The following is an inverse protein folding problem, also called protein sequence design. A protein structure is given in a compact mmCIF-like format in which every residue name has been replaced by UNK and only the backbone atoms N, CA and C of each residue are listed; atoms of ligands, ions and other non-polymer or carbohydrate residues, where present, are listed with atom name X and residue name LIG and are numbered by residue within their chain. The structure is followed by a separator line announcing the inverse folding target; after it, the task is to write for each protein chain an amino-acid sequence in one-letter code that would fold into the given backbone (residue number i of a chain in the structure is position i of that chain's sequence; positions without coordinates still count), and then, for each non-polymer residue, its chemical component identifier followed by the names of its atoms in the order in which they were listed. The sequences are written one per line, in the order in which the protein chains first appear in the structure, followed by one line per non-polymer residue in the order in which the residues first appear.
data_IF_547687969613
#
_entry.id   IF_547687969613
#
_cell.length_a   1.000
_cell.length_b   1.000
_cell.length_c   1.000
_cell.angle_alpha   90.00
_cell.angle_beta   90.00
_cell.angle_gamma   90.00
#
_symmetry.space_group_name_H-M   'P 1'
#
loop_
_entity.id
_entity.type
_entity.pdbx_description
1 polymer ?
#
# COMPACT_ATOMS: atom_id res chain seq x y z
N UNK A 1 -44.21 -39.81 -24.56
CA UNK A 1 -43.33 -39.69 -24.33
C UNK A 1 -42.52 -39.96 -23.06
N UNK A 2 -42.05 -41.40 -23.10
CA UNK A 2 -41.62 -41.43 -21.93
C UNK A 2 -40.20 -41.03 -21.61
N UNK A 3 -39.99 -40.01 -21.01
CA UNK A 3 -38.69 -39.28 -20.54
C UNK A 3 -37.67 -40.20 -19.38
N UNK A 4 -37.40 -41.04 -20.44
CA UNK A 4 -36.30 -42.09 -19.26
C UNK A 4 -35.54 -42.19 -18.51
N UNK A 5 -35.62 -42.34 -17.49
CA UNK A 5 -34.99 -41.78 -16.23
C UNK A 5 -33.83 -41.28 -15.97
N UNK A 6 -33.09 -41.75 -16.86
CA UNK A 6 -31.37 -41.98 -17.57
C UNK A 6 -31.37 -40.44 -18.70
N UNK A 7 -32.38 -40.67 -19.54
CA UNK A 7 -32.51 -38.61 -19.75
C UNK A 7 -32.30 -37.63 -19.19
N UNK A 8 -33.17 -37.62 -17.70
CA UNK A 8 -33.21 -36.44 -16.92
C UNK A 8 -31.91 -36.83 -15.92
N UNK A 9 -31.22 -37.78 -15.96
CA UNK A 9 -30.20 -38.29 -15.07
C UNK A 9 -29.03 -37.64 -15.52
N UNK A 10 -28.74 -37.51 -17.08
CA UNK A 10 -27.71 -37.35 -18.28
C UNK A 10 -28.21 -35.69 -17.77
N UNK A 11 -29.22 -34.82 -17.97
CA UNK A 11 -29.39 -33.79 -18.17
C UNK A 11 -29.32 -33.13 -16.78
N UNK A 12 -29.04 -33.32 -15.88
CA UNK A 12 -29.15 -32.98 -14.63
C UNK A 12 -27.45 -33.17 -14.22
N UNK A 13 -26.87 -34.28 -14.25
CA UNK A 13 -25.02 -34.57 -14.86
C UNK A 13 -24.51 -33.03 -15.66
N UNK A 14 -25.03 -32.97 -16.92
CA UNK A 14 -24.38 -31.53 -17.88
C UNK A 14 -24.71 -30.36 -17.08
N UNK A 15 -26.11 -30.18 -16.68
CA UNK A 15 -25.91 -28.49 -15.85
C UNK A 15 -24.94 -28.63 -14.68
N UNK A 16 -25.50 -29.46 -13.80
CA UNK A 16 -23.71 -29.76 -12.65
C UNK A 16 -22.60 -29.74 -13.46
N UNK A 17 -22.21 -30.15 -14.23
CA UNK A 17 -20.90 -30.06 -14.91
C UNK A 17 -20.76 -28.56 -15.39
N UNK A 18 -21.30 -27.92 -15.75
CA UNK A 18 -21.77 -26.97 -16.79
C UNK A 18 -21.47 -25.43 -15.94
N UNK A 19 -22.74 -25.47 -14.38
CA UNK A 19 -22.01 -25.10 -13.40
C UNK A 19 -21.30 -24.79 -12.60
N UNK A 20 -20.14 -25.74 -12.57
CA UNK A 20 -19.16 -26.14 -12.21
C UNK A 20 -17.93 -25.50 -12.77
N UNK A 21 -18.28 -25.53 -14.28
CA UNK A 21 -17.11 -25.07 -15.29
C UNK A 21 -17.14 -23.59 -15.48
N UNK A 22 -18.66 -22.91 -15.16
CA UNK A 22 -18.73 -21.38 -15.03
C UNK A 22 -18.59 -20.80 -14.24
N UNK A 23 -18.28 -21.58 -12.98
CA UNK A 23 -17.78 -21.06 -10.92
C UNK A 23 -16.25 -21.12 -11.30
N UNK A 24 -15.67 -22.01 -12.04
CA UNK A 24 -14.10 -22.46 -11.92
C UNK A 24 -13.64 -21.26 -12.79
N UNK A 25 -14.08 -20.62 -13.73
CA UNK A 25 -13.31 -19.77 -14.64
C UNK A 25 -13.55 -18.18 -14.25
N UNK A 26 -12.26 -17.63 -13.64
CA UNK A 26 -11.80 -16.43 -13.16
C UNK A 26 -11.19 -15.20 -13.99
N UNK A 27 -11.56 -14.07 -14.47
CA UNK A 27 -10.73 -13.55 -15.38
C UNK A 27 -10.01 -12.02 -14.76
N UNK A 28 -8.95 -12.48 -13.83
CA UNK A 28 -8.33 -11.23 -13.68
C UNK A 28 -8.13 -10.23 -14.33
N UNK A 29 -8.40 -8.95 -13.59
CA UNK A 29 -8.14 -7.38 -14.68
C UNK A 29 -6.81 -7.49 -14.64
N UNK A 30 -6.18 -6.60 -15.68
CA UNK A 30 -4.36 -6.13 -15.83
C UNK A 30 -4.21 -5.23 -14.43
N UNK A 31 -2.74 -5.56 -13.84
CA UNK A 31 -2.62 -4.36 -12.80
C UNK A 31 -3.11 -5.37 -11.64
N UNK A 32 -3.75 -6.62 -11.71
CA UNK A 32 -4.27 -6.67 -10.30
C UNK A 32 -3.58 -8.37 -9.83
N UNK A 33 -3.49 -8.82 -9.02
CA UNK A 33 -3.44 -10.17 -8.26
C UNK A 33 -4.32 -10.72 -7.26
N UNK A 34 -4.65 -12.28 -7.99
CA UNK A 34 -5.30 -12.42 -6.76
C UNK A 34 -5.03 -13.38 -5.84
N UNK A 35 -4.93 -13.84 -4.69
CA UNK A 35 -4.84 -14.80 -4.19
C UNK A 35 -5.47 -15.55 -3.15
N UNK A 36 -5.04 -16.90 -4.11
CA UNK A 36 -5.96 -18.24 -3.68
C UNK A 36 -6.20 -19.10 -2.86
N UNK A 37 -6.66 -18.88 -1.92
CA UNK A 37 -6.81 -20.54 -0.94
C UNK A 37 -7.40 -21.62 -1.46
N UNK A 38 -6.60 -22.63 -0.78
CA UNK A 38 -7.14 -24.21 -1.21
C UNK A 38 -7.30 -24.72 0.07
N UNK A 39 -8.73 -25.12 1.01
CA UNK A 39 -9.19 -25.07 2.10
C UNK A 39 -8.58 -24.65 3.38
N UNK A 40 -8.24 -23.38 3.45
CA UNK A 40 -7.64 -22.27 3.95
C UNK A 40 -6.11 -22.33 4.27
N UNK A 41 -5.50 -22.88 3.14
CA UNK A 41 -3.90 -23.07 2.90
C UNK A 41 -3.66 -21.97 1.96
N UNK A 42 -2.40 -21.28 1.79
CA UNK A 42 -1.95 -20.81 0.27
C UNK A 42 -2.11 -21.62 -0.56
N UNK A 43 -2.66 -21.63 -1.74
CA UNK A 43 -2.23 -22.56 -3.14
C UNK A 43 -1.79 -21.91 -4.18
N UNK A 44 -1.66 -19.98 -4.93
CA UNK A 44 -1.60 -20.05 -5.93
C UNK A 44 -1.77 -18.34 -5.99
N UNK A 45 -1.06 -17.75 -6.91
CA UNK A 45 -1.56 -16.34 -7.00
C UNK A 45 -1.81 -16.18 -8.55
N UNK A 46 -3.03 -15.38 -8.78
CA UNK A 46 -4.03 -15.63 -10.26
C UNK A 46 -3.30 -14.28 -10.41
N UNK A 47 -2.58 -14.36 -11.84
CA UNK A 47 -2.26 -13.61 -12.57
C UNK A 47 -3.31 -12.99 -13.61
N UNK A 48 -3.29 -11.67 -13.78
CA UNK A 48 -3.84 -11.23 -15.14
C UNK A 48 -4.04 -12.37 -16.23
N UNK A 49 -5.44 -11.98 -16.72
CA UNK A 49 -5.92 -12.74 -17.58
C UNK A 49 -6.84 -13.79 -17.20
N UNK A 50 -7.03 -14.93 -18.24
CA UNK A 50 -8.19 -16.29 -17.96
C UNK A 50 -7.53 -17.32 -16.91
N UNK A 51 -8.22 -17.27 -15.60
CA UNK A 51 -7.74 -18.34 -14.55
C UNK A 51 -8.63 -19.34 -14.33
N UNK A 52 -8.44 -20.90 -13.84
CA UNK A 52 -9.14 -21.92 -13.72
C UNK A 52 -8.90 -21.95 -12.39
N UNK A 53 -10.04 -22.44 -11.38
CA UNK A 53 -9.86 -22.81 -10.14
C UNK A 53 -11.03 -23.29 -9.70
N UNK A 54 -10.94 -24.60 -8.83
CA UNK A 54 -11.95 -26.05 -8.39
C UNK A 54 -12.75 -24.89 -7.66
N UNK A 55 -14.12 -24.86 -8.06
CA UNK A 55 -15.13 -24.21 -6.92
C UNK A 55 -15.22 -25.22 -6.39
N UNK A 56 -15.69 -24.51 -4.82
CA UNK A 56 -15.92 -25.13 -3.73
C UNK A 56 -15.06 -24.94 -2.69
N UNK A 57 -13.60 -25.67 -3.32
CA UNK A 57 -12.04 -25.97 -2.80
C UNK A 57 -11.18 -24.92 -2.51
N UNK A 58 -11.41 -24.17 -3.98
CA UNK A 58 -10.79 -23.11 -3.92
C UNK A 58 -11.15 -22.04 -3.87
N UNK A 59 -10.59 -20.69 -3.11
CA UNK A 59 -11.31 -19.61 -2.39
C UNK A 59 -10.26 -18.39 -2.65
N UNK A 60 -10.92 -17.20 -3.85
CA UNK A 60 -9.99 -16.04 -3.33
C UNK A 60 -10.23 -15.03 -2.16
N UNK A 61 -8.95 -15.41 -1.33
CA UNK A 61 -8.91 -14.74 -0.17
C UNK A 61 -8.73 -13.54 -0.35
N UNK A 62 -7.88 -13.02 -0.68
CA UNK A 62 -7.27 -11.30 -1.27
C UNK A 62 -7.59 -11.28 -2.50
N UNK A 63 -7.56 -9.78 -2.39
CA UNK A 63 -7.71 -9.67 -4.35
C UNK A 63 -6.68 -7.73 -4.34
N UNK A 64 -5.11 -7.97 -4.68
CA UNK A 64 -4.76 -6.65 -4.62
C UNK A 64 -4.64 -5.98 -6.03
N UNK A 65 -3.85 -4.91 -5.92
CA UNK A 65 -3.69 -3.71 -6.62
C UNK A 65 -2.51 -3.79 -7.36
N UNK A 66 -1.75 -4.13 -8.21
CA UNK A 66 -0.31 -4.16 -8.70
C UNK A 66 -0.01 -2.39 -9.05
N UNK A 67 -0.81 -1.59 -9.17
CA UNK A 67 -0.48 -0.07 -9.58
C UNK A 67 -0.11 0.30 -8.38
N UNK A 68 0.64 1.53 -8.64
CA UNK A 68 1.04 2.66 -7.89
C UNK A 68 -0.27 2.90 -7.04
N UNK A 69 -0.28 3.45 -5.67
CA UNK A 69 -1.22 3.99 -4.40
C UNK A 69 -0.44 5.08 -3.83
N UNK A 70 -0.92 6.21 -4.03
CA UNK A 70 -1.11 7.27 -3.05
C UNK A 70 -1.59 7.08 -1.86
N UNK A 71 -0.28 7.06 -0.59
CA UNK A 71 -1.06 7.37 0.40
C UNK A 71 -0.54 8.24 1.50
N UNK A 72 -1.76 8.91 1.77
CA UNK A 72 -1.73 10.23 2.59
C UNK A 72 -0.99 9.80 4.05
N UNK A 73 0.28 10.23 4.71
CA UNK A 73 0.30 10.55 5.84
C UNK A 73 0.03 11.13 6.52
N UNK A 74 -0.74 10.98 7.52
CA UNK A 74 -1.55 12.54 8.12
C UNK A 74 -0.10 12.90 9.30
N UNK A 75 -0.84 14.20 9.46
CA UNK A 75 0.10 15.55 9.89
C UNK A 75 0.88 14.73 11.38
N UNK A 76 1.98 15.27 11.74
CA UNK A 76 2.75 15.18 13.00
C UNK A 76 3.33 15.90 13.33
N UNK A 77 3.56 16.04 14.62
CA UNK A 77 4.17 17.10 15.15
C UNK A 77 5.74 17.02 15.36
N UNK A 78 6.85 17.22 14.74
CA UNK A 78 8.38 16.59 15.04
C UNK A 78 9.21 17.88 15.60
N UNK A 79 10.10 17.34 16.80
CA UNK A 79 10.84 17.89 16.94
C UNK A 79 12.08 18.23 16.11
N UNK A 80 12.95 19.22 16.22
CA UNK A 80 14.15 19.29 15.19
C UNK A 80 15.40 19.57 16.00
N UNK A 81 16.15 19.48 15.46
CA UNK A 81 18.01 19.48 16.42
C UNK A 81 18.11 20.61 17.53
N UNK A 82 17.35 22.04 17.03
CA UNK A 82 17.23 23.11 17.86
C UNK A 82 16.00 23.17 18.51
N UNK A 83 15.41 22.33 18.69
CA UNK A 83 14.34 22.02 19.63
C UNK A 83 12.82 22.67 19.47
N UNK A 84 12.66 23.08 17.78
CA UNK A 84 11.53 24.02 17.65
C UNK A 84 10.49 23.16 16.93
N UNK A 85 9.59 23.07 17.19
CA UNK A 85 8.17 22.11 17.08
C UNK A 85 7.94 22.57 15.30
N UNK A 86 8.21 21.45 14.79
CA UNK A 86 7.22 21.46 12.95
C UNK A 86 6.40 20.58 12.99
N UNK A 87 5.40 21.12 12.47
CA UNK A 87 4.37 20.46 11.92
C UNK A 87 4.69 19.61 10.36
N UNK A 88 4.27 18.48 9.98
CA UNK A 88 5.10 17.87 8.77
C UNK A 88 4.46 16.48 8.34
N UNK A 89 3.83 17.14 7.11
CA UNK A 89 2.77 15.60 6.62
C UNK A 89 3.30 15.52 5.16
N UNK A 90 2.75 14.61 4.61
CA UNK A 90 3.27 13.94 3.48
C UNK A 90 2.61 12.67 2.56
N UNK A 91 2.85 12.72 1.71
CA UNK A 91 2.13 11.78 0.74
C UNK A 91 3.18 10.65 0.65
N UNK A 92 3.19 9.39 0.43
CA UNK A 92 4.11 8.19 -0.06
C UNK A 92 3.49 7.20 -0.91
N UNK A 93 4.25 6.97 -1.86
CA UNK A 93 3.72 6.57 -3.37
C UNK A 93 4.48 4.76 -2.33
N UNK A 94 3.44 3.57 -2.85
CA UNK A 94 3.92 2.40 -2.72
C UNK A 94 3.00 1.70 -4.24
N UNK A 95 3.53 0.51 -4.14
CA UNK A 95 2.72 -0.89 -4.88
C UNK A 95 3.61 -2.00 -4.51
N UNK A 96 2.06 -3.02 -4.77
CA UNK A 96 2.12 -4.27 -4.09
C UNK A 96 3.06 -5.42 -5.32
N UNK A 97 4.38 -5.83 -5.04
CA UNK A 97 5.58 -6.37 -5.67
C UNK A 97 4.99 -8.10 -5.52
N UNK A 98 5.03 -8.55 -4.12
CA UNK A 98 4.79 -9.65 -3.79
C UNK A 98 2.99 -9.81 -3.01
N UNK A 99 2.09 -10.35 -3.86
CA UNK A 99 0.71 -10.75 -3.44
C UNK A 99 1.09 -11.44 -2.40
N UNK A 100 1.42 -12.45 -2.16
CA UNK A 100 1.53 -13.61 -1.16
C UNK A 100 2.34 -12.97 0.38
N UNK A 101 2.76 -12.05 -0.28
CA UNK A 101 3.69 -11.38 1.34
C UNK A 101 2.85 -10.32 1.72
N UNK A 102 2.05 -10.00 1.21
CA UNK A 102 1.22 -8.61 0.93
C UNK A 102 0.19 -9.09 2.21
N UNK A 103 -0.45 -10.44 1.91
CA UNK A 103 -1.57 -11.35 2.44
C UNK A 103 -1.55 -12.05 4.00
N UNK A 104 0.02 -12.47 3.67
CA UNK A 104 0.31 -13.10 4.78
C UNK A 104 1.28 -12.20 5.62
N UNK A 105 1.82 -11.54 5.35
CA UNK A 105 3.26 -11.14 5.97
C UNK A 105 3.21 -9.92 7.27
N UNK A 106 1.95 -9.55 7.29
CA UNK A 106 1.68 -8.65 7.91
C UNK A 106 0.04 -8.46 8.18
N UNK A 107 -0.93 -7.87 9.24
CA UNK A 107 -2.56 -7.86 9.03
C UNK A 107 -2.82 -6.73 8.39
N UNK A 108 -1.98 -5.98 8.19
CA UNK A 108 -2.17 -4.70 7.68
C UNK A 108 -1.09 -3.70 7.06
N UNK A 109 -0.41 -3.76 5.75
CA UNK A 109 0.55 -3.36 5.19
C UNK A 109 0.49 -2.05 5.23
N UNK A 110 -0.75 -1.50 4.84
CA UNK A 110 -0.93 -0.06 5.23
C UNK A 110 -0.84 0.63 5.99
N UNK A 111 -1.13 0.37 6.93
CA UNK A 111 -1.06 0.50 8.52
C UNK A 111 0.28 1.08 8.75
N UNK A 112 0.98 -0.44 8.71
CA UNK A 112 2.54 -0.51 9.34
C UNK A 112 3.18 0.20 8.29
N UNK A 113 3.06 0.61 6.99
CA UNK A 113 4.01 1.70 6.33
C UNK A 113 3.84 2.97 7.13
N UNK A 114 2.61 3.18 6.81
CA UNK A 114 2.33 4.61 7.41
C UNK A 114 2.65 5.14 9.04
N UNK A 115 2.86 3.66 9.99
CA UNK A 115 3.05 4.44 11.07
C UNK A 115 4.98 4.09 10.96
N UNK A 116 5.54 3.38 10.14
CA UNK A 116 6.99 3.47 10.11
C UNK A 116 7.20 4.56 9.03
N UNK A 117 6.79 5.12 7.98
CA UNK A 117 7.00 6.48 7.75
C UNK A 117 6.82 7.48 8.75
N UNK A 118 5.73 7.83 9.55
CA UNK A 118 5.55 8.66 10.49
C UNK A 118 7.22 8.19 11.61
N UNK A 119 6.85 7.46 12.08
CA UNK A 119 8.50 7.28 13.08
C UNK A 119 9.52 7.92 12.24
N UNK A 120 9.75 7.31 11.11
CA UNK A 120 11.40 7.70 10.35
C UNK A 120 11.35 9.13 10.41
N UNK A 121 10.36 9.64 9.63
CA UNK A 121 10.49 10.77 9.71
C UNK A 121 10.54 12.11 10.50
N UNK A 122 10.28 11.76 11.82
CA UNK A 122 10.34 11.97 13.23
C UNK A 122 11.90 12.11 13.30
N UNK A 123 12.18 10.51 13.13
CA UNK A 123 13.90 10.43 13.12
C UNK A 123 14.80 11.06 12.50
N UNK A 124 14.15 11.51 11.34
CA UNK A 124 15.29 12.21 10.20
C UNK A 124 14.93 13.51 10.60
N UNK A 125 13.40 14.49 11.51
CA UNK A 125 13.35 16.26 11.38
C UNK A 125 13.99 16.28 12.38
N UNK A 126 14.26 15.27 13.18
CA UNK A 126 14.83 15.39 14.82
C UNK A 126 16.55 15.35 15.09
N UNK A 127 17.02 15.20 13.85
CA UNK A 127 18.56 15.17 13.79
C UNK A 127 18.95 16.74 12.92
N UNK A 128 17.99 17.10 12.46
CA UNK A 128 18.07 18.12 11.09
C UNK A 128 18.14 19.34 12.31
N UNK A 129 18.44 20.94 11.92
CA UNK A 129 17.80 22.37 12.03
C UNK A 129 16.83 22.57 11.44
N UNK A 130 16.06 23.53 11.99
CA UNK A 130 14.70 23.60 11.09
C UNK A 130 14.94 24.69 9.38
N UNK A 131 15.89 25.03 9.53
CA UNK A 131 16.51 25.76 8.10
C UNK A 131 16.72 24.77 6.82
N UNK A 132 17.46 23.65 8.00
CA UNK A 132 17.76 22.39 6.77
C UNK A 132 16.75 22.03 6.03
N UNK A 133 15.45 21.60 7.60
CA UNK A 133 14.69 20.79 7.22
C UNK A 133 13.66 20.98 5.97
N UNK A 134 13.77 22.63 5.71
CA UNK A 134 12.83 22.92 4.81
C UNK A 134 13.95 23.14 3.22
N UNK A 135 15.32 23.57 3.18
CA UNK A 135 16.25 23.14 2.22
C UNK A 135 17.04 22.36 1.34
N UNK A 136 16.54 21.15 2.68
CA UNK A 136 17.15 19.39 2.46
C UNK A 136 16.20 18.44 1.79
N UNK A 137 14.86 19.10 1.61
CA UNK A 137 13.43 18.12 1.79
C UNK A 137 13.72 16.57 0.53
N UNK A 138 14.71 16.78 -0.44
CA UNK A 138 14.76 15.66 -1.36
C UNK A 138 15.65 14.67 -0.48
N UNK A 139 16.53 15.23 0.53
CA UNK A 139 17.38 14.47 1.61
C UNK A 139 16.53 13.59 2.38
N UNK A 140 15.69 14.47 3.09
CA UNK A 140 14.82 13.98 3.94
C UNK A 140 13.50 12.71 3.46
N UNK A 141 13.15 13.22 2.38
CA UNK A 141 12.42 12.12 1.35
C UNK A 141 13.51 11.05 0.90
N UNK A 142 14.31 11.28 0.58
CA UNK A 142 15.16 9.67 0.22
C UNK A 142 15.46 8.78 1.33
N UNK A 143 15.97 9.30 2.18
CA UNK A 143 16.15 9.25 3.89
C UNK A 143 14.90 8.58 4.20
N UNK A 144 13.75 8.66 4.22
CA UNK A 144 12.81 7.81 4.42
C UNK A 144 12.33 6.81 3.69
N UNK A 145 12.48 7.22 2.17
CA UNK A 145 11.99 6.00 1.26
C UNK A 145 13.42 4.48 1.71
N UNK A 146 14.38 4.86 1.78
CA UNK A 146 15.83 4.22 2.68
C UNK A 146 15.36 3.28 3.34
N UNK A 147 14.71 3.62 4.49
CA UNK A 147 14.45 3.08 5.71
C UNK A 147 13.15 2.20 5.73
N UNK A 148 12.10 3.09 5.06
CA UNK A 148 10.66 2.19 5.29
C UNK A 148 10.85 1.19 4.05
N UNK A 149 11.65 0.83 2.77
CA UNK A 149 11.61 -0.23 1.80
C UNK A 149 12.52 -1.06 2.31
N UNK A 150 13.39 -1.34 3.28
CA UNK A 150 13.99 -2.27 3.50
C UNK A 150 12.63 -3.64 4.54
N UNK A 151 12.26 -2.74 5.51
CA UNK A 151 11.35 -3.60 6.31
C UNK A 151 9.78 -3.74 4.99
N UNK A 152 9.67 -2.44 4.26
CA UNK A 152 8.00 -2.82 3.08
C UNK A 152 8.30 -4.04 2.22
N UNK A 153 9.57 -4.32 1.95
CA UNK A 153 10.45 -5.65 1.26
C UNK A 153 9.41 -7.01 2.39
N UNK A 154 9.76 -7.30 3.44
CA UNK A 154 9.58 -8.31 3.63
C UNK A 154 7.95 -8.44 4.00
N UNK A 155 6.69 -7.40 4.15
CA UNK A 155 5.26 -7.36 3.54
C UNK A 155 5.27 -7.36 1.71
N UNK A 156 5.95 -8.11 1.21
CA UNK A 156 5.40 -7.92 -0.58
C UNK A 156 5.21 -6.56 -0.96
N UNK A 157 6.00 -5.07 -0.15
CA UNK A 157 5.40 -3.71 -1.01
C UNK A 157 6.56 -2.87 -0.86
N UNK A 158 7.05 -2.32 -2.50
CA UNK A 158 7.55 -1.73 -2.60
C UNK A 158 7.30 -0.04 -2.38
N UNK A 159 7.91 0.78 -1.56
CA UNK A 159 7.92 2.09 -1.47
C UNK A 159 9.08 2.60 -3.01
N UNK A 160 7.87 4.04 -3.82
CA UNK A 160 8.32 4.35 -4.64
C UNK A 160 9.46 5.46 -4.59
N UNK A 161 8.45 5.98 -3.84
CA UNK A 161 8.61 7.63 -3.17
C UNK A 161 8.36 8.28 -2.03
N UNK A 162 8.96 8.64 -1.31
CA UNK A 162 8.09 9.73 -0.22
C UNK A 162 8.41 10.93 -0.85
N UNK A 163 6.60 12.07 -0.71
CA UNK A 163 6.92 13.64 -0.88
C UNK A 163 6.47 14.35 0.34
N UNK A 164 7.05 15.61 0.91
CA UNK A 164 6.61 15.79 2.14
C UNK A 164 5.61 17.10 1.70
N UNK A 165 4.81 17.24 1.82
CA UNK A 165 3.67 18.29 1.34
C UNK A 165 3.76 19.42 1.76
N UNK A 166 3.97 19.79 3.15
CA UNK A 166 4.00 20.36 3.95
C UNK A 166 4.55 20.80 5.07
N UNK A 167 5.20 21.58 5.26
CA UNK A 167 6.22 22.07 6.89
C UNK A 167 5.50 23.06 7.51
N UNK A 168 4.88 22.96 8.52
CA UNK A 168 4.45 24.31 9.07
C UNK A 168 5.07 24.74 10.40
N UNK A 169 5.93 25.48 10.46
CA UNK A 169 6.41 25.84 12.15
C UNK A 169 5.23 26.50 12.89
N UNK A 170 5.20 26.56 14.18
CA UNK A 170 4.77 27.41 15.31
C UNK A 170 4.18 28.79 14.79
N UNK A 171 3.23 29.41 14.83
CA UNK A 171 2.95 31.00 14.61
C UNK A 171 3.57 31.45 14.10
N UNK A 172 4.22 31.86 16.35
CA UNK A 172 5.06 32.49 16.46
C UNK A 172 6.32 32.90 15.28
N UNK A 173 6.98 31.90 15.28
CA UNK A 173 8.31 31.67 14.44
C UNK A 173 8.30 31.75 12.85
N UNK A 174 6.57 31.49 12.07
CA UNK A 174 6.42 32.10 11.23
C UNK A 174 6.06 33.56 10.79
N UNK A 175 6.04 34.71 12.05
CA UNK A 175 6.18 35.69 11.95
C UNK A 175 7.51 35.95 11.67
N UNK A 176 8.23 35.56 12.72
CA UNK A 176 9.47 36.08 12.87
C UNK A 176 10.29 35.89 11.46
N UNK A 177 10.10 34.53 10.51
CA UNK A 177 10.88 34.57 9.29
C UNK A 177 10.32 35.36 8.21
N UNK A 178 8.95 35.69 8.17
CA UNK A 178 8.51 36.83 7.81
C UNK A 178 8.61 38.32 8.13
N UNK A 179 9.42 38.95 9.38
CA UNK A 179 9.86 40.15 9.60
C UNK A 179 11.16 39.78 8.99
N UNK A 180 11.92 38.62 9.00
CA UNK A 180 13.46 38.44 8.73
C UNK A 180 13.45 38.58 7.15
N UNK A 181 12.24 38.12 6.39
CA UNK A 181 12.69 38.40 4.55
C UNK A 181 12.11 39.72 4.09
N UNK A 182 11.38 40.86 5.26
CA UNK A 182 11.06 41.67 4.98
C UNK A 182 12.22 42.63 5.42
N UNK A 183 13.07 42.30 6.20
CA UNK A 183 14.55 43.38 6.30
C UNK A 183 15.54 42.80 4.99
N UNK A 184 15.66 42.12 4.65
CA UNK A 184 16.66 41.49 3.80
C UNK A 184 16.23 41.70 2.19
N UNK A 185 15.08 42.73 2.30
CA UNK A 185 14.51 43.11 0.42
C UNK A 185 14.72 44.71 0.39
N UNK A 186 15.21 45.39 1.34
CA UNK A 186 15.52 47.08 1.77
C UNK A 186 16.86 46.98 1.53
#
# INVERSE_FOLDING_TARGET
MEINGVFILAVILVVIAFLFASQGIKVVPQQSAWVVERLGKFHAVLNPGLNFIIPFIDRVAYRHSLKEIPLDTPSQVCITRDNTQLSVDGVLFFQVTDPQRASYGTSNYVVAITQLAQTTLRSVVGRMELDKTFEERDLINKSVVSAIDEAALNWGVKVLRYEIKDLTPPAVILQAMQQQDRKSVV
#
